data_IF_832558941369
#
_entry.id   IF_832558941369
#
_cell.length_a   1.000
_cell.length_b   1.000
_cell.length_c   1.000
_cell.angle_alpha   90.00
_cell.angle_beta   90.00
_cell.angle_gamma   90.00
#
_symmetry.space_group_name_H-M   'P 1'
#
loop_
_entity.id
_entity.type
_entity.pdbx_description
1 polymer ?
#
# COMPACT_ATOMS: atom_id res chain seq x y z
N UNK A 1 18.82 23.96 8.98
CA UNK A 1 17.17 23.07 8.69
C UNK A 1 17.18 21.74 8.68
N UNK A 2 16.65 21.48 9.71
CA UNK A 2 16.70 19.80 10.01
C UNK A 2 15.94 19.09 8.75
N UNK A 3 16.27 18.44 7.74
CA UNK A 3 15.58 18.05 6.83
C UNK A 3 14.29 16.70 7.49
N UNK A 4 13.20 17.13 7.03
CA UNK A 4 12.06 16.73 7.59
C UNK A 4 11.88 15.38 7.11
N UNK A 5 12.51 14.02 8.13
CA UNK A 5 12.72 12.91 7.76
C UNK A 5 11.07 12.38 6.55
N UNK A 6 10.80 12.73 5.12
CA UNK A 6 10.30 12.64 4.30
C UNK A 6 10.59 11.12 4.35
N UNK A 7 9.74 10.15 3.51
CA UNK A 7 9.67 8.95 3.47
C UNK A 7 9.56 8.93 1.64
N UNK A 8 11.32 9.03 1.04
CA UNK A 8 11.20 8.73 0.17
C UNK A 8 10.29 7.24 -0.81
N UNK A 9 10.05 7.16 -1.84
CA UNK A 9 9.47 6.13 -2.79
C UNK A 9 10.63 4.59 -2.67
N UNK A 10 11.94 5.54 -2.96
CA UNK A 10 12.79 4.49 -2.66
C UNK A 10 13.09 3.93 -1.66
N UNK A 11 13.47 4.97 -0.36
CA UNK A 11 13.06 4.19 1.11
C UNK A 11 12.03 3.02 1.70
N UNK A 12 10.66 3.43 1.08
CA UNK A 12 9.52 2.96 1.15
C UNK A 12 10.04 1.34 0.53
N UNK A 13 10.46 1.19 -1.05
CA UNK A 13 10.72 -0.19 -1.37
C UNK A 13 11.45 -0.98 -1.17
N UNK A 14 13.15 -0.25 -0.58
CA UNK A 14 13.78 -0.88 0.07
C UNK A 14 13.27 -1.70 1.88
N UNK A 15 12.62 -0.70 2.49
CA UNK A 15 11.93 -1.33 3.57
C UNK A 15 11.16 -2.40 3.29
N UNK A 16 10.09 -2.35 2.56
CA UNK A 16 9.41 -3.70 1.68
C UNK A 16 10.54 -4.66 1.57
N UNK A 17 11.65 -4.59 0.34
CA UNK A 17 12.04 -5.91 0.19
C UNK A 17 13.24 -6.36 1.18
N UNK A 18 13.49 -5.41 2.31
CA UNK A 18 14.08 -6.25 3.07
C UNK A 18 12.91 -6.92 3.90
N UNK A 19 11.72 -6.55 4.71
CA UNK A 19 10.75 -7.50 5.14
C UNK A 19 10.87 -8.71 4.63
N UNK A 20 10.68 -8.35 2.93
CA UNK A 20 10.73 -9.43 2.07
C UNK A 20 12.12 -11.02 2.53
N UNK A 21 13.13 -10.02 2.29
CA UNK A 21 14.12 -11.39 2.22
C UNK A 21 14.32 -11.73 3.91
N UNK A 22 14.29 -10.85 5.06
CA UNK A 22 14.12 -10.92 6.31
C UNK A 22 13.41 -12.62 6.12
N UNK A 23 12.12 -12.69 5.32
CA UNK A 23 11.39 -13.56 5.86
C UNK A 23 10.14 -12.83 7.03
N UNK A 24 10.41 -12.06 6.90
CA UNK A 24 9.14 -10.99 7.48
C UNK A 24 7.46 -11.43 7.70
N UNK A 25 7.00 -11.96 8.57
CA UNK A 25 5.04 -11.95 8.28
C UNK A 25 4.94 -11.69 9.49
N UNK A 26 3.44 -11.24 9.24
CA UNK A 26 2.33 -10.38 10.25
C UNK A 26 2.80 -10.38 11.69
N UNK A 27 2.92 -12.29 12.33
CA UNK A 27 3.30 -12.65 13.31
C UNK A 27 5.04 -12.26 13.43
N UNK A 28 5.97 -12.41 12.68
CA UNK A 28 7.28 -12.04 13.23
C UNK A 28 7.96 -11.50 12.15
N UNK A 29 7.94 -9.99 12.43
CA UNK A 29 9.15 -9.01 11.63
C UNK A 29 10.19 -9.17 12.37
N UNK A 30 11.19 -9.56 12.16
CA UNK A 30 12.82 -9.26 12.54
C UNK A 30 13.07 -7.98 12.30
N UNK A 31 12.63 -6.92 13.06
CA UNK A 31 13.48 -5.80 13.23
C UNK A 31 14.23 -5.40 13.37
N UNK A 32 15.37 -5.98 14.13
CA UNK A 32 16.96 -5.79 14.43
C UNK A 32 17.66 -6.16 13.34
N UNK A 33 17.28 -7.40 12.07
CA UNK A 33 17.74 -7.68 11.20
C UNK A 33 17.46 -6.43 9.84
N UNK A 34 16.22 -5.91 9.63
CA UNK A 34 16.23 -4.98 8.78
C UNK A 34 16.43 -3.64 8.87
N UNK A 35 17.05 -3.69 9.90
CA UNK A 35 17.31 -2.11 10.27
C UNK A 35 18.47 -2.17 10.05
N UNK A 36 19.21 -3.37 10.09
CA UNK A 36 20.52 -3.53 9.82
C UNK A 36 20.77 -3.39 7.99
N UNK A 37 19.87 -4.01 7.21
CA UNK A 37 20.22 -3.80 5.84
C UNK A 37 19.48 -2.40 5.58
N UNK A 38 18.65 -1.97 6.52
CA UNK A 38 18.04 -0.12 5.69
C UNK A 38 19.07 0.51 6.42
N UNK A 39 20.10 0.44 7.31
CA UNK A 39 21.32 0.63 7.73
C UNK A 39 22.80 0.79 6.49
N UNK A 40 23.10 -0.02 5.53
CA UNK A 40 23.59 -1.11 5.15
C UNK A 40 23.10 -0.38 3.60
N UNK A 41 21.89 0.20 3.28
CA UNK A 41 21.39 0.45 2.13
C UNK A 41 21.25 2.49 2.24
N UNK A 42 22.18 2.72 3.63
CA UNK A 42 22.49 4.26 3.73
C UNK A 42 21.45 5.07 4.04
N UNK A 43 19.85 4.24 4.88
CA UNK A 43 19.04 5.17 5.32
C UNK A 43 19.58 4.94 6.76
N UNK A 44 19.11 6.20 7.73
CA UNK A 44 19.21 6.24 8.98
C UNK A 44 17.84 6.50 9.51
N UNK A 45 16.85 5.58 9.60
CA UNK A 45 15.70 5.68 10.19
C UNK A 45 15.69 4.41 11.29
N UNK A 46 15.44 5.02 12.64
CA UNK A 46 15.20 4.02 13.98
C UNK A 46 14.57 2.74 13.64
N UNK A 47 14.81 1.70 14.34
CA UNK A 47 13.74 0.72 14.54
C UNK A 47 12.33 1.13 14.68
N UNK A 48 12.10 1.61 15.43
CA UNK A 48 11.04 1.81 15.73
C UNK A 48 10.15 2.90 14.90
N UNK A 49 10.93 4.05 14.22
CA UNK A 49 10.37 4.09 12.61
C UNK A 49 10.31 3.50 11.96
N UNK A 50 11.29 2.47 11.52
CA UNK A 50 10.60 1.55 10.70
C UNK A 50 9.35 0.75 10.39
N UNK A 51 9.58 0.36 11.86
CA UNK A 51 8.08 -0.61 12.35
C UNK A 51 6.78 -0.15 11.95
N UNK A 52 6.99 1.19 12.76
CA UNK A 52 5.91 2.34 12.74
C UNK A 52 5.34 2.54 11.05
N UNK A 53 6.14 2.82 10.51
CA UNK A 53 6.00 3.01 9.18
C UNK A 53 5.75 1.84 8.01
N UNK A 54 6.08 1.31 8.20
CA UNK A 54 5.70 -0.11 7.09
C UNK A 54 3.87 -0.59 7.95
N UNK A 55 3.87 -0.80 9.41
CA UNK A 55 2.33 -1.12 9.51
C UNK A 55 1.44 0.14 9.58
N UNK A 56 1.67 1.28 9.53
CA UNK A 56 0.81 2.45 9.96
C UNK A 56 0.86 2.84 8.55
N UNK A 57 1.61 3.02 7.53
CA UNK A 57 1.38 3.64 6.28
C UNK A 57 1.25 2.89 5.45
N UNK A 58 2.16 1.63 5.29
CA UNK A 58 2.22 0.72 4.06
C UNK A 58 1.06 -0.30 3.83
N UNK A 59 1.12 -1.37 5.53
CA UNK A 59 0.27 -1.84 5.09
C UNK A 59 -0.81 -1.41 5.52
N UNK A 60 -1.41 -0.38 6.42
CA UNK A 60 -2.78 0.34 6.29
C UNK A 60 -3.05 0.75 5.22
N UNK A 61 -2.32 1.62 4.48
CA UNK A 61 -2.80 1.99 2.53
C UNK A 61 -3.00 0.83 1.75
N UNK A 62 -2.23 -0.22 2.09
CA UNK A 62 -2.58 -1.17 1.13
C UNK A 62 -3.75 -1.87 1.60
N UNK A 63 -4.12 -1.90 2.64
CA UNK A 63 -5.33 -2.98 3.12
C UNK A 63 -6.65 -1.86 3.01
N UNK A 64 -6.18 -0.58 2.74
CA UNK A 64 -7.79 0.40 2.47
C UNK A 64 -7.96 0.39 0.97
N UNK A 65 -6.61 0.36 0.28
CA UNK A 65 -6.80 0.51 -1.14
C UNK A 65 -7.18 -1.12 -1.52
N UNK A 66 -7.29 -1.98 -0.78
CA UNK A 66 -8.10 -3.09 -1.77
C UNK A 66 -8.79 -3.99 -0.33
N UNK A 67 -9.49 -3.16 0.22
CA UNK A 67 -10.73 -3.92 1.15
C UNK A 67 -10.21 -4.67 1.94
N UNK A 68 -8.73 -5.02 2.39
CA UNK A 68 -8.36 -6.11 2.90
C UNK A 68 -8.77 -5.91 4.42
N UNK A 69 -10.07 -6.01 4.98
CA UNK A 69 -9.95 -5.69 6.56
C UNK A 69 -9.38 -7.01 7.04
N UNK A 70 -9.08 -7.04 8.46
CA UNK A 70 -8.22 -8.23 9.17
C UNK A 70 -9.25 -9.63 9.04
N UNK A 71 -8.51 -9.96 8.00
CA UNK A 71 -8.86 -11.43 7.87
C UNK A 71 -9.27 -11.97 6.74
N UNK A 72 -9.00 -11.19 5.21
CA UNK A 72 -9.78 -12.06 3.74
C UNK A 72 -9.13 -10.95 2.80
N UNK A 73 -8.34 -11.44 1.78
CA UNK A 73 -7.91 -11.36 0.52
C UNK A 73 -10.12 -11.26 -0.03
N UNK A 74 -10.23 -10.76 -0.68
CA UNK A 74 -11.06 -10.24 -1.47
C UNK A 74 -11.18 -11.52 -2.44
N UNK A 75 -11.60 -12.80 -2.92
CA UNK A 75 -12.11 -13.19 -4.10
C UNK A 75 -11.46 -13.18 -5.34
N UNK A 76 -12.04 -11.57 -5.45
CA UNK A 76 -12.43 -10.70 -6.85
C UNK A 76 -12.32 -9.27 -6.80
N UNK A 77 -11.03 -8.66 -7.01
CA UNK A 77 -10.68 -7.36 -7.50
C UNK A 77 -11.65 -7.17 -8.33
N UNK A 78 -12.49 -7.39 -8.71
CA UNK A 78 -13.89 -6.57 -9.64
C UNK A 78 -13.43 -5.18 -9.90
N UNK A 79 -13.05 -4.81 -10.94
CA UNK A 79 -13.00 -3.03 -11.12
C UNK A 79 -13.74 -2.28 -10.44
N UNK A 80 -13.65 -0.83 -9.03
CA UNK A 80 -14.77 -0.27 -8.88
C UNK A 80 -14.17 0.66 -9.92
N UNK A 81 -15.80 0.41 -11.07
CA UNK A 81 -15.92 1.89 -11.74
C UNK A 81 -16.23 3.30 -10.70
N UNK A 82 -15.01 3.90 -11.10
CA UNK A 82 -15.04 5.14 -11.03
C UNK A 82 -16.64 5.53 -11.07
N UNK A 83 -17.26 6.35 -9.80
CA UNK A 83 -18.43 7.42 -10.01
C UNK A 83 -18.38 8.30 -10.59
N UNK A 84 -18.72 8.42 -12.14
CA UNK A 84 -18.57 10.24 -12.63
C UNK A 84 -19.09 11.09 -11.36
N UNK A 85 -19.07 12.02 -11.75
CA UNK A 85 -19.52 13.20 -10.83
C UNK A 85 -20.89 13.47 -11.67
N UNK A 86 -22.16 13.43 -10.70
CA UNK A 86 -23.56 13.60 -11.74
C UNK A 86 -23.34 15.36 -11.39
N UNK A 87 -23.53 15.26 -12.88
CA UNK A 87 -23.88 16.64 -13.57
C UNK A 87 -25.37 15.96 -14.18
N UNK A 88 -26.63 16.61 -14.12
CA UNK A 88 -27.96 16.85 -14.85
C UNK A 88 -27.79 17.61 -15.82
N UNK A 89 -27.91 17.58 -17.40
CA UNK A 89 -29.47 17.07 -17.83
C UNK A 89 -29.34 17.19 -19.39
N UNK A 90 -29.70 16.13 -19.61
CA UNK A 90 -30.58 15.87 -21.06
C UNK A 90 -30.82 14.53 -21.46
N UNK A 91 -31.91 14.15 -21.81
CA UNK A 91 -32.60 12.89 -22.49
C UNK A 91 -32.22 12.85 -23.91
N UNK A 92 -31.58 11.76 -24.55
CA UNK A 92 -32.43 10.97 -26.02
C UNK A 92 -31.87 9.61 -25.89
N UNK A 93 -32.89 8.42 -25.79
CA UNK A 93 -33.27 7.84 -26.76
C UNK A 93 -32.27 6.30 -26.81
N UNK A 94 -32.51 5.54 -26.57
CA UNK A 94 -31.71 4.16 -27.16
C UNK A 94 -32.88 3.70 -28.26
N UNK A 95 -31.79 3.05 -29.26
CA UNK A 95 -32.11 1.38 -28.71
C UNK A 95 -30.81 0.75 -28.97
N UNK A 96 -31.26 -0.86 -28.28
CA UNK A 96 -30.67 -2.16 -28.65
C UNK A 96 -30.18 -2.93 -29.74
N UNK A 97 -28.89 -3.27 -29.78
CA UNK A 97 -28.03 -4.36 -30.72
C UNK A 97 -27.73 -5.29 -29.74
N UNK A 98 -28.48 -6.73 -30.34
CA UNK A 98 -28.20 -8.20 -30.12
C UNK A 98 -26.81 -8.65 -30.12
N UNK A 99 -26.22 -9.81 -29.57
CA UNK A 99 -25.00 -10.23 -29.68
C UNK A 99 -25.41 -11.48 -30.09
N UNK A 100 -24.75 -11.97 -31.19
CA UNK A 100 -24.79 -13.49 -32.05
C UNK A 100 -24.66 -14.60 -31.18
#
# INVERSE_FOLDING_TARGET
MAPSKKWELAAEMDLCMAIILTGGSASSYKWPEIHTIMCQLGHTFTKDAISQHFTKSILRGFKERHGLGAGRLPEKISPSKRKAPAGEDTAAESPVKKQK
#
